data_IF_999057980741
#
_entry.id   IF_999057980741
#
_cell.length_a   1.000
_cell.length_b   1.000
_cell.length_c   1.000
_cell.angle_alpha   90.00
_cell.angle_beta   90.00
_cell.angle_gamma   90.00
#
_symmetry.space_group_name_H-M   'P 1'
#
loop_
_entity.id
_entity.type
_entity.pdbx_description
1 polymer ?
#
# COMPACT_ATOMS: atom_id res chain seq x y z
N UNK A 1 -1.01 -22.08 3.77
CA UNK A 1 -0.50 -23.52 2.84
C UNK A 1 0.82 -22.75 2.89
N UNK A 2 1.92 -23.61 3.03
CA UNK A 2 3.25 -23.89 2.05
C UNK A 2 2.71 -23.96 0.46
N UNK A 3 2.49 -23.09 -0.38
CA UNK A 3 2.73 -22.97 -1.72
C UNK A 3 3.85 -23.54 -2.14
N UNK A 4 4.44 -25.03 -2.42
CA UNK A 4 5.70 -25.14 -3.09
C UNK A 4 7.01 -23.87 -4.15
N UNK A 5 5.88 -22.92 -4.83
CA UNK A 5 6.42 -22.56 -5.20
C UNK A 5 6.27 -21.02 -5.35
N UNK A 6 6.39 -19.78 -4.53
CA UNK A 6 6.56 -19.02 -4.19
C UNK A 6 5.29 -18.41 -3.16
N UNK A 7 5.03 -17.55 -2.65
CA UNK A 7 4.27 -16.52 -1.72
C UNK A 7 3.31 -15.74 -2.07
N UNK A 8 2.39 -15.51 -1.82
CA UNK A 8 1.48 -13.89 -1.26
C UNK A 8 1.47 -13.24 -0.07
N UNK A 9 2.04 -11.93 -0.74
CA UNK A 9 2.00 -11.44 0.67
C UNK A 9 0.66 -9.85 0.27
N UNK A 10 -0.21 -9.79 0.92
CA UNK A 10 -1.30 -9.17 0.96
C UNK A 10 -0.69 -7.55 2.23
N UNK A 11 -0.92 -6.75 0.98
CA UNK A 11 -0.40 -5.46 2.28
C UNK A 11 -1.76 -4.44 2.17
N UNK A 12 -2.26 -3.90 3.30
CA UNK A 12 -3.61 -3.59 4.11
C UNK A 12 -2.88 -2.16 4.43
N UNK A 13 -3.43 -1.24 3.90
CA UNK A 13 -3.28 0.34 4.76
C UNK A 13 -4.40 0.51 5.35
N UNK A 14 -4.56 0.44 6.78
CA UNK A 14 -5.82 0.47 7.53
C UNK A 14 -6.38 1.89 7.09
N UNK A 15 -6.00 3.13 7.53
CA UNK A 15 -6.51 4.42 7.20
C UNK A 15 -7.00 4.93 6.15
N UNK A 16 -6.87 4.04 4.80
CA UNK A 16 -7.18 4.56 3.55
C UNK A 16 -8.15 2.61 2.94
N UNK A 17 -7.45 2.17 3.17
CA UNK A 17 -8.60 0.76 2.97
C UNK A 17 -7.73 0.23 1.90
N UNK A 18 -6.65 0.51 1.26
CA UNK A 18 -5.93 0.19 -0.12
C UNK A 18 -5.44 -0.81 0.31
N UNK A 19 -5.63 -1.92 -0.28
CA UNK A 19 -4.96 -3.35 -0.76
C UNK A 19 -4.33 -3.59 -1.87
N UNK A 20 -2.95 -4.24 -1.63
CA UNK A 20 -2.29 -4.72 -2.65
C UNK A 20 -1.93 -6.01 -2.47
N UNK A 21 -2.12 -6.68 -3.21
CA UNK A 21 -1.50 -8.27 -3.69
C UNK A 21 0.02 -8.20 -4.43
N UNK A 22 1.25 -8.88 -4.00
CA UNK A 22 2.01 -9.11 -4.72
C UNK A 22 2.51 -10.85 -4.79
N UNK A 23 3.05 -11.04 -5.75
CA UNK A 23 3.51 -12.95 -5.34
C UNK A 23 4.91 -12.71 -5.65
N UNK A 24 5.78 -13.41 -4.41
CA UNK A 24 7.23 -13.38 -4.07
C UNK A 24 7.52 -14.75 -4.59
N UNK A 25 9.11 -14.64 -4.49
CA UNK A 25 9.69 -16.13 -4.25
C UNK A 25 9.87 -16.26 -2.78
N UNK A 26 9.30 -17.25 -2.26
CA UNK A 26 9.81 -17.77 -0.82
C UNK A 26 10.87 -18.14 -0.70
N UNK A 27 11.76 -16.90 -0.32
CA UNK A 27 13.12 -16.56 0.76
C UNK A 27 12.96 -15.75 1.29
N UNK A 28 13.82 -15.42 2.21
CA UNK A 28 14.78 -14.19 3.48
C UNK A 28 13.91 -13.03 2.66
N UNK A 29 15.34 -12.90 1.65
CA UNK A 29 15.51 -11.27 0.97
C UNK A 29 14.53 -10.83 0.77
N UNK A 30 13.51 -12.04 0.03
CA UNK A 30 12.04 -11.03 -0.80
C UNK A 30 11.07 -10.80 0.18
N UNK A 31 11.37 -11.21 1.29
CA UNK A 31 10.41 -11.48 2.31
C UNK A 31 11.00 -9.78 3.15
N UNK A 32 11.76 -9.83 3.15
CA UNK A 32 12.55 -8.59 4.26
C UNK A 32 12.37 -7.35 3.13
N UNK A 33 12.62 -7.54 1.61
CA UNK A 33 12.41 -6.31 0.65
C UNK A 33 11.13 -5.62 0.71
N UNK A 34 10.03 -6.53 0.74
CA UNK A 34 8.84 -6.50 0.99
C UNK A 34 8.55 -6.06 1.94
N UNK A 35 8.85 -6.06 3.42
CA UNK A 35 8.31 -5.82 4.73
C UNK A 35 9.37 -4.40 5.05
N UNK A 36 10.28 -4.24 4.42
CA UNK A 36 11.19 -2.48 4.28
C UNK A 36 10.59 -1.86 3.94
N UNK A 37 10.75 -2.06 2.34
CA UNK A 37 10.15 -1.24 1.69
C UNK A 37 8.93 -0.73 1.57
N UNK A 38 7.97 -1.73 1.98
CA UNK A 38 6.20 -0.76 2.88
C UNK A 38 6.59 -0.31 4.45
N UNK A 39 7.10 -0.23 5.13
CA UNK A 39 7.16 0.32 6.51
C UNK A 39 5.96 -0.61 7.03
N UNK A 40 6.29 -2.09 6.78
CA UNK A 40 5.26 -2.97 7.41
C UNK A 40 5.40 -2.95 9.06
N UNK A 41 4.05 -2.27 9.50
CA UNK A 41 4.10 -2.45 11.58
C UNK A 41 3.72 -3.64 12.14
N UNK A 42 2.78 -4.43 11.16
CA UNK A 42 1.98 -5.95 11.51
C UNK A 42 2.54 -6.56 11.10
N UNK A 43 2.26 -8.23 10.67
CA UNK A 43 2.25 -9.17 10.17
C UNK A 43 1.92 -10.31 10.33
N UNK A 44 0.71 -10.61 10.03
CA UNK A 44 -0.34 -11.84 10.26
C UNK A 44 0.03 -12.95 9.42
N UNK A 45 0.23 -13.94 9.87
CA UNK A 45 1.13 -15.35 9.43
C UNK A 45 0.23 -16.88 10.06
N UNK A 46 0.24 -17.69 9.23
CA UNK A 46 -0.52 -18.85 9.98
C UNK A 46 0.75 -19.52 11.00
N UNK A 47 0.29 -20.31 12.15
CA UNK A 47 1.14 -20.63 13.21
C UNK A 47 2.34 -21.85 12.24
N UNK A 48 1.70 -22.57 11.34
CA UNK A 48 2.49 -23.33 10.76
C UNK A 48 3.56 -23.18 9.34
N UNK A 49 3.57 -21.53 9.79
CA UNK A 49 4.58 -20.84 8.54
C UNK A 49 5.98 -21.34 8.81
N UNK A 50 7.15 -21.29 8.25
CA UNK A 50 8.41 -21.34 8.12
C UNK A 50 9.33 -20.78 9.15
N UNK A 51 9.38 -21.39 9.91
CA UNK A 51 10.15 -20.93 11.57
C UNK A 51 11.37 -19.90 11.27
N UNK A 52 11.97 -20.07 10.57
CA UNK A 52 13.63 -19.67 9.63
C UNK A 52 12.89 -18.27 9.27
N UNK A 53 11.86 -18.05 9.01
CA UNK A 53 11.08 -16.62 8.20
C UNK A 53 10.49 -16.02 9.42
N UNK A 54 10.08 -16.91 10.49
CA UNK A 54 9.02 -16.09 11.36
C UNK A 54 10.46 -15.38 12.58
N UNK A 55 10.97 -16.31 12.44
CA UNK A 55 12.10 -15.53 13.45
C UNK A 55 13.22 -15.17 13.01
N UNK A 56 13.35 -14.11 11.26
CA UNK A 56 13.49 -13.14 10.88
C UNK A 56 13.24 -12.31 11.33
N UNK A 57 11.70 -12.13 11.09
CA UNK A 57 10.72 -11.05 11.43
C UNK A 57 11.13 -10.61 12.90
N UNK A 58 11.08 -11.68 13.55
CA UNK A 58 11.37 -11.04 14.93
C UNK A 58 12.26 -10.48 15.14
N UNK A 59 13.63 -10.74 14.74
CA UNK A 59 14.31 -9.83 14.82
C UNK A 59 14.54 -8.66 13.91
N UNK A 60 13.59 -8.40 13.49
CA UNK A 60 13.68 -6.89 12.72
C UNK A 60 13.00 -5.70 14.07
N UNK A 61 12.45 -6.09 14.79
CA UNK A 61 11.82 -5.38 16.17
C UNK A 61 11.08 -4.52 15.98
N UNK A 62 10.83 -4.07 14.41
CA UNK A 62 10.02 -3.11 13.92
C UNK A 62 8.77 -3.29 13.47
N UNK A 63 8.24 -4.75 13.44
CA UNK A 63 7.49 -5.12 12.63
C UNK A 63 7.02 -6.23 14.18
N UNK A 64 5.63 -5.85 14.39
CA UNK A 64 4.38 -7.32 15.65
C UNK A 64 4.27 -8.21 14.87
N UNK A 65 4.26 -9.44 15.21
CA UNK A 65 3.98 -10.57 14.08
C UNK A 65 2.91 -11.46 15.35
N UNK A 66 2.00 -11.54 14.24
CA UNK A 66 0.64 -11.66 14.76
C UNK A 66 0.19 -13.46 14.30
N UNK A 67 -0.66 -14.13 14.63
CA UNK A 67 -0.74 -15.69 14.04
C UNK A 67 -1.97 -15.30 13.83
N UNK A 68 -2.70 -16.27 12.86
CA UNK A 68 -3.97 -16.30 12.93
C UNK A 68 -4.26 -17.23 11.84
N UNK A 69 -4.52 -18.53 11.94
CA UNK A 69 -5.36 -20.15 11.11
C UNK A 69 -6.24 -19.33 10.56
N UNK A 70 -6.98 -19.47 10.27
CA UNK A 70 -8.53 -19.49 9.61
C UNK A 70 -8.51 -18.40 8.08
N UNK A 71 -8.39 -19.21 7.17
CA UNK A 71 -7.82 -18.79 5.67
C UNK A 71 -9.24 -18.92 5.14
N UNK A 72 -10.60 -19.21 5.47
CA UNK A 72 -11.27 -19.20 4.94
C UNK A 72 -11.91 -17.99 4.02
N UNK A 73 -12.01 -17.41 2.98
CA UNK A 73 -12.34 -16.47 2.72
C UNK A 73 -14.19 -16.72 2.64
N UNK A 74 -14.81 -15.74 3.50
CA UNK A 74 -15.85 -14.91 3.36
C UNK A 74 -16.61 -14.89 2.36
N UNK A 75 -17.60 -15.22 1.86
CA UNK A 75 -18.42 -14.62 0.60
C UNK A 75 -18.46 -12.97 0.61
N UNK A 76 -18.76 -12.31 1.70
CA UNK A 76 -19.01 -10.64 2.04
C UNK A 76 -17.54 -9.92 1.42
N UNK A 77 -16.69 -10.59 1.99
CA UNK A 77 -15.08 -10.31 0.84
C UNK A 77 -14.76 -10.53 -0.32
N UNK A 78 -15.61 -11.82 -0.93
CA UNK A 78 -14.80 -12.42 -2.46
C UNK A 78 -14.87 -11.15 -3.85
N UNK A 79 -16.01 -10.44 -3.55
CA UNK A 79 -16.04 -9.34 -4.32
C UNK A 79 -15.13 -8.38 -4.55
N UNK A 80 -13.89 -7.90 -3.32
CA UNK A 80 -12.71 -7.31 -3.14
C UNK A 80 -12.13 -7.73 -3.94
N UNK A 81 -11.39 -9.02 -4.28
CA UNK A 81 -10.48 -9.77 -4.91
C UNK A 81 -10.86 -9.79 -6.65
N UNK A 82 -11.79 -8.83 -7.27
CA UNK A 82 -11.52 -8.12 -8.48
C UNK A 82 -11.21 -9.22 -9.45
N UNK A 83 -11.76 -10.22 -9.24
CA UNK A 83 -11.27 -11.25 -10.44
C UNK A 83 -10.10 -11.88 -10.51
N UNK A 84 -9.11 -11.45 -8.88
CA UNK A 84 -8.12 -12.44 -9.28
C UNK A 84 -8.08 -13.92 -8.63
N UNK A 85 -7.82 -14.71 -9.64
CA UNK A 85 -8.02 -16.13 -9.53
C UNK A 85 -6.90 -16.71 -9.09
N UNK A 86 -6.07 -16.49 -8.21
CA UNK A 86 -5.00 -16.80 -7.59
C UNK A 86 -4.82 -18.17 -6.06
N UNK A 87 -5.40 -18.89 -5.89
CA UNK A 87 -5.16 -19.74 -4.62
C UNK A 87 -4.27 -19.00 -3.32
N UNK A 88 -2.89 -18.15 -3.89
CA UNK A 88 -2.31 -18.47 -2.84
C UNK A 88 -2.73 -16.56 -2.23
N UNK A 89 -3.15 -16.06 -3.26
CA UNK A 89 -3.68 -14.64 -3.06
C UNK A 89 -5.19 -14.98 -2.35
N UNK A 90 -5.96 -15.95 -2.30
CA UNK A 90 -6.90 -16.09 -1.69
C UNK A 90 -6.78 -16.64 -0.06
N UNK A 91 -5.79 -17.42 -0.55
CA UNK A 91 -5.73 -18.11 1.05
C UNK A 91 -4.94 -16.75 1.75
N UNK A 92 -4.29 -15.92 1.48
CA UNK A 92 -3.33 -14.51 2.13
C UNK A 92 -4.72 -13.58 2.16
N UNK A 93 -5.48 -13.68 1.68
CA UNK A 93 -6.96 -12.55 1.53
C UNK A 93 -7.62 -13.12 2.80
N UNK A 94 -8.03 -14.09 2.99
CA UNK A 94 -8.77 -15.08 3.84
C UNK A 94 -8.00 -14.55 5.12
N UNK A 95 -6.90 -15.19 5.40
CA UNK A 95 -6.30 -14.63 6.75
C UNK A 95 -6.46 -13.30 7.03
N UNK A 96 -5.61 -12.34 6.35
CA UNK A 96 -5.94 -10.74 6.37
C UNK A 96 -7.72 -10.60 6.90
N UNK A 97 -8.26 -10.79 6.60
CA UNK A 97 -10.07 -10.60 6.64
C UNK A 97 -10.38 -11.08 7.94
N UNK A 98 -10.12 -12.58 8.20
CA UNK A 98 -10.60 -13.13 9.20
C UNK A 98 -9.73 -12.45 10.53
N UNK A 99 -8.47 -12.05 10.37
CA UNK A 99 -7.74 -11.66 11.49
C UNK A 99 -8.29 -10.19 11.71
N UNK A 100 -8.50 -9.66 10.77
CA UNK A 100 -9.17 -8.65 11.15
C UNK A 100 -10.59 -8.47 11.80
N UNK A 101 -11.60 -9.12 11.44
CA UNK A 101 -12.80 -9.27 11.65
C UNK A 101 -12.48 -9.58 13.38
N UNK A 102 -11.81 -10.40 13.87
CA UNK A 102 -11.56 -10.79 15.35
C UNK A 102 -10.90 -10.11 16.25
N UNK A 103 -9.82 -8.79 15.31
CA UNK A 103 -9.76 -8.03 16.15
C UNK A 103 -10.07 -6.65 16.18
N UNK A 104 -10.39 -6.13 15.21
CA UNK A 104 -11.09 -4.64 14.78
C UNK A 104 -12.45 -4.42 15.25
N UNK A 105 -13.29 -6.02 15.32
CA UNK A 105 -14.97 -5.88 15.72
C UNK A 105 -15.61 -4.85 14.89
N UNK A 106 -15.38 -3.97 13.99
CA UNK A 106 -15.72 -3.30 13.16
C UNK A 106 -16.30 -3.92 12.02
N UNK A 107 -16.64 -3.10 11.14
CA UNK A 107 -17.11 -3.04 10.04
C UNK A 107 -15.87 -2.25 9.21
N UNK A 108 -15.68 -3.37 7.74
CA UNK A 108 -14.30 -3.13 7.02
C UNK A 108 -15.11 -2.66 6.01
N UNK A 109 -16.10 -2.35 5.48
CA UNK A 109 -16.94 -1.28 4.36
C UNK A 109 -15.74 -1.00 3.57
N UNK A 110 -14.82 -0.03 4.56
CA UNK A 110 -14.16 0.72 3.81
C UNK A 110 -12.97 0.00 2.89
N UNK A 111 -12.93 -1.29 3.10
CA UNK A 111 -11.43 -1.96 2.42
C UNK A 111 -12.15 -1.66 0.68
N UNK A 112 -10.68 -1.40 0.01
CA UNK A 112 -10.86 -1.66 -1.48
C UNK A 112 -11.01 -2.47 -2.07
N UNK A 113 -10.76 -2.41 -3.42
CA UNK A 113 -10.97 -3.73 -4.35
C UNK A 113 -9.04 -4.18 -4.07
N UNK A 114 -8.60 -5.23 -4.44
CA UNK A 114 -7.11 -5.51 -4.06
C UNK A 114 -6.44 -5.35 -5.67
N UNK A 115 -5.85 -4.78 -5.66
CA UNK A 115 -4.69 -4.23 -6.27
C UNK A 115 -3.57 -4.83 -6.45
N UNK A 116 -3.53 -6.20 -7.56
CA UNK A 116 -2.30 -6.67 -8.07
C UNK A 116 -0.57 -5.98 -8.41
N UNK A 117 0.05 -6.47 -7.70
CA UNK A 117 1.52 -5.70 -8.17
C UNK A 117 2.51 -6.66 -8.75
N UNK A 118 2.87 -5.83 -9.78
CA UNK A 118 4.00 -7.00 -10.39
C UNK A 118 5.00 -6.34 -10.11
N UNK A 119 6.18 -6.97 -9.58
CA UNK A 119 7.48 -6.08 -9.64
C UNK A 119 8.03 -5.48 -11.09
N UNK A 120 7.56 -6.80 -12.11
CA UNK A 120 8.00 -5.66 -13.51
C UNK A 120 7.52 -4.43 -13.94
N UNK A 121 6.64 -3.92 -13.33
CA UNK A 121 5.58 -2.73 -13.88
C UNK A 121 6.11 -1.49 -13.35
N UNK A 122 7.22 -1.38 -12.17
CA UNK A 122 8.43 -0.19 -11.73
C UNK A 122 9.52 -1.08 -11.57
N UNK A 123 10.11 -0.03 -11.72
CA UNK A 123 11.84 0.59 -11.53
C UNK A 123 12.24 0.10 -10.02
N UNK A 124 13.13 -1.47 -10.01
CA UNK A 124 13.21 -2.00 -9.01
C UNK A 124 14.20 -0.84 -7.98
N UNK A 125 13.90 -0.56 -6.77
CA UNK A 125 15.13 0.22 -5.75
C UNK A 125 14.93 -0.77 -4.60
N UNK A 126 16.11 -1.14 -4.00
CA UNK A 126 16.07 -1.79 -2.53
C UNK A 126 15.65 -0.57 -1.79
N UNK A 127 15.17 -1.00 -0.38
CA UNK A 127 15.21 -0.04 0.55
C UNK A 127 16.60 1.00 0.65
N UNK A 128 17.19 0.57 0.73
CA UNK A 128 19.04 1.61 0.73
C UNK A 128 19.09 2.10 0.16
N UNK A 129 18.65 1.86 -1.25
CA UNK A 129 19.06 2.81 -2.11
C UNK A 129 17.81 4.26 -1.89
N UNK A 130 16.45 3.74 -1.85
CA UNK A 130 15.55 4.85 -1.59
C UNK A 130 15.97 5.16 -0.43
N UNK A 131 15.80 5.20 0.95
CA UNK A 131 16.58 5.82 2.06
C UNK A 131 18.24 6.83 1.41
N UNK A 132 19.14 6.27 0.89
CA UNK A 132 20.25 7.11 0.60
C UNK A 132 20.16 8.46 -0.55
N UNK A 133 19.14 8.01 -1.21
CA UNK A 133 18.46 9.22 -2.03
C UNK A 133 17.43 10.29 -1.69
N UNK A 134 17.09 9.50 -0.50
CA UNK A 134 16.56 10.66 0.71
C UNK A 134 15.10 10.73 0.15
N UNK A 135 14.04 9.82 -0.78
CA UNK A 135 13.30 9.92 -1.62
C UNK A 135 11.71 10.67 -0.99
N UNK A 136 11.58 9.81 0.51
CA UNK A 136 10.21 10.27 0.95
C UNK A 136 10.75 10.52 2.70
N UNK A 137 12.16 10.18 3.11
CA UNK A 137 12.58 10.26 4.21
C UNK A 137 13.62 10.57 4.70
N UNK A 138 14.02 11.14 5.29
CA UNK A 138 15.64 11.90 5.48
C UNK A 138 16.35 10.65 6.15
N UNK A 139 17.54 10.70 6.05
CA UNK A 139 18.69 9.83 6.85
C UNK A 139 18.76 10.39 8.26
N UNK A 140 18.88 11.18 8.91
CA UNK A 140 19.01 12.28 10.18
C UNK A 140 17.50 12.29 10.54
N UNK A 141 16.70 12.82 10.29
CA UNK A 141 15.37 12.71 11.57
C UNK A 141 14.34 11.56 10.78
N UNK A 142 14.67 10.26 9.72
CA UNK A 142 13.50 10.09 9.64
C UNK A 142 12.24 10.91 9.42
N UNK A 143 11.86 12.01 8.82
CA UNK A 143 11.10 12.79 8.52
C UNK A 143 10.87 12.88 7.21
N UNK A 144 9.38 13.57 6.67
CA UNK A 144 9.41 14.17 5.43
C UNK A 144 10.53 15.11 4.75
N UNK A 145 11.33 15.94 5.66
CA UNK A 145 11.43 17.63 5.50
C UNK A 145 12.89 16.81 4.71
N UNK A 146 13.27 18.16 3.57
CA UNK A 146 14.18 17.90 2.99
C UNK A 146 14.84 16.50 2.22
N UNK A 147 13.15 16.37 1.54
CA UNK A 147 13.61 14.91 0.72
C UNK A 147 12.91 15.38 -0.74
N UNK A 148 13.07 14.54 -1.56
CA UNK A 148 12.52 14.69 -2.81
C UNK A 148 10.95 15.00 -2.91
N UNK A 149 10.48 14.10 -2.15
CA UNK A 149 8.37 14.30 -1.72
C UNK A 149 8.78 15.80 -1.28
N UNK A 150 9.11 15.98 -0.59
CA UNK A 150 8.98 17.65 0.46
C UNK A 150 9.02 18.66 -0.74
N UNK A 151 10.08 18.52 -1.87
CA UNK A 151 10.20 19.22 -2.70
C UNK A 151 9.41 19.84 -3.85
N UNK A 152 8.68 18.04 -4.27
CA UNK A 152 7.91 17.93 -5.26
C UNK A 152 6.59 18.26 -5.16
N UNK A 153 6.51 18.01 -3.88
CA UNK A 153 4.65 17.98 -3.22
C UNK A 153 4.03 19.10 -3.16
N UNK A 154 3.33 19.92 -4.24
CA UNK A 154 2.68 21.20 -4.33
C UNK A 154 1.13 20.84 -4.56
N UNK A 155 1.06 19.42 -4.19
CA UNK A 155 -0.45 19.41 -4.36
C UNK A 155 -1.52 19.97 -3.59
N UNK A 156 -2.84 19.67 -3.79
CA UNK A 156 -3.23 20.14 -3.02
C UNK A 156 -4.79 19.90 -1.95
N UNK A 157 -4.45 18.65 -2.45
CA UNK A 157 -5.49 17.50 -1.44
C UNK A 157 -3.98 16.31 -1.33
N UNK A 158 -4.47 15.96 0.32
CA UNK A 158 -3.74 14.46 0.83
C UNK A 158 -3.79 13.46 0.20
N UNK A 159 -5.09 13.42 -0.33
CA UNK A 159 -4.88 12.19 -1.85
C UNK A 159 -3.57 12.15 -2.59
N UNK A 160 -3.97 13.16 -3.44
CA UNK A 160 -2.56 13.60 -4.10
C UNK A 160 -1.37 13.60 -3.84
N UNK A 161 -1.00 13.97 -2.77
CA UNK A 161 0.37 13.81 -1.72
C UNK A 161 0.37 12.63 -1.33
N UNK A 162 -0.23 11.38 -1.23
CA UNK A 162 -0.09 10.15 -1.62
C UNK A 162 0.40 9.77 -2.47
N UNK A 163 -0.57 9.71 -3.61
CA UNK A 163 -0.18 9.12 -4.56
C UNK A 163 0.95 9.54 -5.49
N UNK A 164 1.72 10.98 -5.29
CA UNK A 164 2.94 11.54 -5.49
C UNK A 164 4.06 10.55 -5.12
N UNK A 165 3.37 10.56 -3.37
CA UNK A 165 4.35 9.66 -2.67
C UNK A 165 4.62 8.19 -3.58
N UNK A 166 3.51 7.55 -4.22
CA UNK A 166 3.85 6.56 -4.44
C UNK A 166 4.66 6.08 -5.67
N UNK A 167 3.58 7.50 -6.63
CA UNK A 167 5.19 7.60 -7.56
C UNK A 167 6.25 7.96 -7.46
N UNK A 168 6.84 8.39 -6.43
CA UNK A 168 8.38 8.43 -6.44
C UNK A 168 8.99 7.06 -5.97
N UNK A 169 8.42 6.29 -4.81
CA UNK A 169 8.64 5.15 -4.35
C UNK A 169 8.52 4.09 -5.35
N UNK A 170 7.50 4.01 -6.47
CA UNK A 170 7.88 3.07 -7.55
C UNK A 170 7.52 3.60 -8.76
N UNK A 171 8.59 4.29 -9.38
CA UNK A 171 8.74 4.61 -10.83
C UNK A 171 7.95 3.87 -11.59
N UNK A 172 7.30 4.38 -12.18
CA UNK A 172 7.13 3.35 -13.81
C UNK A 172 8.10 2.76 -14.46
N UNK A 173 8.40 1.96 -15.21
CA UNK A 173 8.94 1.09 -16.34
C UNK A 173 8.40 1.15 -17.91
N UNK A 174 7.04 0.67 -17.57
CA UNK A 174 6.27 1.44 -19.17
C UNK A 174 6.41 2.31 -19.80
N UNK A 175 7.09 2.64 -20.74
CA UNK A 175 7.28 4.23 -21.51
C UNK A 175 6.04 4.13 -22.18
N UNK A 176 4.74 3.68 -22.36
CA UNK A 176 3.53 4.30 -22.96
C UNK A 176 2.80 4.89 -21.89
N UNK A 177 2.70 4.08 -20.25
CA UNK A 177 2.53 4.90 -19.00
C UNK A 177 3.22 5.82 -18.61
N UNK A 178 4.34 6.06 -19.36
CA UNK A 178 5.40 7.13 -18.76
C UNK A 178 4.63 8.69 -19.52
N UNK A 179 4.84 8.28 -20.96
CA UNK A 179 4.05 9.26 -22.09
C UNK A 179 2.87 9.70 -21.49
N UNK A 180 2.45 9.09 -21.54
CA UNK A 180 0.66 9.23 -20.94
C UNK A 180 0.43 10.25 -19.66
N UNK A 181 1.50 10.03 -18.95
CA UNK A 181 1.43 11.13 -17.79
C UNK A 181 1.87 12.02 -18.22
N UNK A 182 3.23 12.57 -18.85
CA UNK A 182 4.33 13.95 -19.30
C UNK A 182 2.88 14.18 -20.34
N UNK A 183 2.08 13.47 -20.96
CA UNK A 183 1.22 14.34 -22.03
C UNK A 183 -0.15 15.26 -21.00
N UNK A 184 -0.67 14.50 -19.95
CA UNK A 184 -1.14 15.21 -18.87
C UNK A 184 -0.26 16.70 -18.44
N UNK A 185 0.91 16.27 -18.47
CA UNK A 185 1.41 17.61 -17.28
C UNK A 185 1.89 18.75 -18.72
N UNK A 186 2.29 18.32 -19.51
CA UNK A 186 1.66 19.29 -20.97
C UNK A 186 0.64 19.64 -21.12
N UNK A 187 -0.37 19.07 -21.49
CA UNK A 187 -1.51 19.72 -21.49
C UNK A 187 -1.88 20.63 -20.35
N UNK A 188 -1.47 20.63 -19.23
CA UNK A 188 -2.01 21.17 -18.48
C UNK A 188 -1.14 22.41 -18.25
N UNK A 189 0.20 22.27 -18.46
CA UNK A 189 1.46 23.60 -18.60
C UNK A 189 0.80 25.04 -20.08
N UNK A 190 0.08 23.93 -21.17
CA UNK A 190 -0.09 24.56 -22.00
C UNK A 190 -1.96 25.37 -22.03
N UNK A 191 -2.22 24.75 -20.88
CA UNK A 191 -3.73 25.33 -20.96
C UNK A 191 -4.09 25.86 -18.79
N UNK A 192 -2.84 27.13 -18.77
CA UNK A 192 -3.11 27.83 -17.44
C UNK A 192 -4.37 27.93 -16.38
N UNK A 193 -5.39 28.55 -17.37
CA UNK A 193 -6.56 28.56 -16.83
C UNK A 193 -6.82 27.55 -16.74
N UNK A 194 -7.14 26.18 -17.01
CA UNK A 194 -7.69 25.50 -16.34
C UNK A 194 -6.87 24.24 -15.62
N UNK A 195 -5.40 24.74 -15.29
CA UNK A 195 -4.76 24.19 -14.49
C UNK A 195 -5.08 24.81 -12.92
N UNK A 196 -5.37 25.82 -13.22
CA UNK A 196 -5.46 26.82 -12.42
C UNK A 196 -7.18 26.97 -11.51
N UNK A 197 -7.63 26.56 -12.11
CA UNK A 197 -9.30 26.27 -11.94
C UNK A 197 -9.32 25.15 -11.41
N UNK A 198 -8.84 23.62 -12.10
CA UNK A 198 -8.48 22.75 -11.42
C UNK A 198 -7.70 22.67 -9.39
N UNK A 199 -6.86 23.47 -9.65
CA UNK A 199 -5.94 23.43 -8.71
C UNK A 199 -7.09 24.21 -7.36
N UNK A 200 -7.83 25.06 -7.71
CA UNK A 200 -8.87 25.70 -6.95
C UNK A 200 -9.95 24.57 -6.70
N UNK A 201 -10.15 23.93 -7.74
CA UNK A 201 -11.61 22.97 -7.20
C UNK A 201 -10.62 22.14 -6.24
N UNK A 202 -9.49 21.45 -6.26
CA UNK A 202 -8.75 19.93 -6.12
C UNK A 202 -8.43 21.14 -4.50
N UNK A 203 -8.41 22.31 -4.07
CA UNK A 203 -8.46 22.93 -2.41
C UNK A 203 -9.22 22.12 -1.55
N UNK A 204 -10.81 22.58 -2.51
CA UNK A 204 -12.11 22.33 -1.47
C UNK A 204 -12.40 20.16 -1.81
N UNK A 205 -11.58 19.85 -1.98
CA UNK A 205 -11.80 18.37 -1.89
C UNK A 205 -11.03 17.85 -0.34
N UNK A 206 -11.96 17.11 0.28
CA UNK A 206 -11.73 17.02 1.54
C UNK A 206 -11.16 14.98 1.12
N UNK A 207 -10.04 14.33 2.23
CA UNK A 207 -9.70 13.61 2.37
C UNK A 207 -10.42 12.00 2.34
N UNK A 208 -11.23 12.18 1.48
CA UNK A 208 -12.27 11.43 1.01
C UNK A 208 -12.13 9.68 1.65
N UNK A 209 -11.13 9.22 1.08
CA UNK A 209 -10.28 8.15 1.69
C UNK A 209 -10.42 7.74 3.22
N UNK A 210 -9.82 8.61 3.97
CA UNK A 210 -9.50 8.73 5.19
C UNK A 210 -10.63 9.16 5.65
N UNK A 211 -12.37 9.84 5.38
CA UNK A 211 -13.38 9.89 5.49
C UNK A 211 -13.90 8.68 5.75
N UNK A 212 -13.81 8.11 4.36
CA UNK A 212 -14.62 6.10 4.38
C UNK A 212 -14.26 5.70 5.37
N UNK A 213 -12.97 5.57 5.16
CA UNK A 213 -12.22 4.59 6.92
C UNK A 213 -13.15 4.98 8.17
N UNK A 214 -13.14 5.88 8.68
CA UNK A 214 -13.71 6.86 9.82
C UNK A 214 -15.35 6.47 9.64
N UNK A 215 -16.07 6.62 9.29
CA UNK A 215 -17.41 6.58 9.04
C UNK A 215 -17.32 4.96 8.62
N UNK A 216 -17.08 4.00 8.70
CA UNK A 216 -16.97 2.46 8.43
C UNK A 216 -16.32 2.51 9.89
N UNK A 217 -15.73 2.82 10.42
CA UNK A 217 -15.27 2.21 12.02
C UNK A 217 -15.98 3.28 13.08
N UNK A 218 -17.20 4.58 12.24
CA UNK A 218 -18.15 4.90 13.48
C UNK A 218 -17.30 5.94 14.38
N UNK A 219 -16.07 6.30 14.04
CA UNK A 219 -15.12 7.38 14.57
C UNK A 219 -15.20 8.88 13.84
N UNK A 220 -16.37 9.31 12.38
CA UNK A 220 -16.70 10.33 11.45
C UNK A 220 -17.35 11.11 12.59
N UNK A 221 -17.11 12.62 12.59
CA UNK A 221 -17.82 13.46 13.61
C UNK A 221 -18.18 14.11 12.53
N UNK A 222 -19.29 14.95 12.76
CA UNK A 222 -20.46 15.87 11.57
C UNK A 222 -18.85 17.02 11.43
N UNK A 223 -18.14 17.25 11.83
CA UNK A 223 -17.44 18.38 11.60
C UNK A 223 -16.01 17.99 10.42
N UNK A 224 -15.89 16.41 10.66
CA UNK A 224 -15.17 16.00 9.52
C UNK A 224 -14.99 16.70 8.09
#
# INVERSE_FOLDING_TARGET
HDFQFGLAIILCEMTTGELRAQLIDKHVMAIQKVLLGNNVREIVIQEKFDKKIVKMIEEMQTITVSFHNDNALKEEYRHLLNGIEDDRVETAFGVLTNYLDETQKRNMAHLNAVEMVYENDFLQMDFSTKQNLELTSSLRSNSRSQTLWSFLDKCRSSMGSRLLKKWIEYPLVDTAMINRRLDAVEYLNDNFITKDELREHLGFVYDMERLSARVAYGSANPRD
#
